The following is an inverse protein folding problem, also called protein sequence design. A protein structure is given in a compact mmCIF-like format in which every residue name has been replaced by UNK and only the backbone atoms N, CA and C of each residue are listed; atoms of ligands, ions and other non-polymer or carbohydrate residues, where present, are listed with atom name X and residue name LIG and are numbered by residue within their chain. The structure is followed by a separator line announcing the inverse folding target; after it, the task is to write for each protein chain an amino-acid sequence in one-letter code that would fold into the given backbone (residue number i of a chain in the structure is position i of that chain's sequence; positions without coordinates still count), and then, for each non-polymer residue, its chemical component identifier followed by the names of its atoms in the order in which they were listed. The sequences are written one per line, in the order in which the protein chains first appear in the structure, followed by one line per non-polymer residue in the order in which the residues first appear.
data_IF_116621382804
#
_entry.id   IF_116621382804
#
_cell.length_a   1.000
_cell.length_b   1.000
_cell.length_c   1.000
_cell.angle_alpha   90.00
_cell.angle_beta   90.00
_cell.angle_gamma   90.00
#
_symmetry.space_group_name_H-M   'P 1'
#
loop_
_entity.id
_entity.type
_entity.pdbx_description
1 polymer ?
#
# COMPACT_ATOMS: atom_id res chain seq x y z
N UNK A 1 10.30 6.56 -23.71
CA UNK A 1 10.19 7.16 -22.49
C UNK A 1 10.22 5.56 -21.44
N UNK A 2 8.85 4.61 -22.10
CA UNK A 2 8.63 3.27 -21.27
C UNK A 2 9.60 2.47 -21.23
N UNK A 3 10.38 2.41 -22.53
CA UNK A 3 11.94 1.30 -21.77
C UNK A 3 12.60 1.57 -20.66
N UNK A 4 12.80 3.30 -20.56
CA UNK A 4 13.79 3.87 -19.41
C UNK A 4 13.26 3.74 -18.36
N UNK A 5 12.15 3.78 -18.58
CA UNK A 5 10.94 3.61 -17.16
C UNK A 5 11.15 1.81 -16.47
N UNK A 6 10.86 1.18 -17.52
CA UNK A 6 11.13 -0.25 -17.50
C UNK A 6 12.17 -0.54 -16.72
N UNK A 7 13.53 -0.34 -17.49
CA UNK A 7 14.74 -0.06 -16.95
C UNK A 7 14.73 0.09 -15.48
N UNK A 8 14.40 1.07 -15.10
CA UNK A 8 14.62 1.35 -13.61
C UNK A 8 13.68 0.42 -12.71
N UNK A 9 12.68 -0.19 -13.36
CA UNK A 9 11.96 -0.86 -12.72
C UNK A 9 12.78 -2.19 -12.58
N UNK A 10 13.20 -2.35 -13.82
CA UNK A 10 14.01 -4.08 -13.74
C UNK A 10 15.32 -3.99 -12.60
N UNK A 11 15.84 -2.77 -13.23
CA UNK A 11 17.02 -2.63 -11.15
C UNK A 11 16.50 -2.21 -10.11
N UNK A 12 15.18 -2.20 -9.81
CA UNK A 12 14.87 -2.55 -8.42
C UNK A 12 14.76 -3.91 -8.23
N UNK A 13 14.05 -4.62 -9.41
CA UNK A 13 13.45 -6.12 -9.07
C UNK A 13 14.94 -6.59 -8.72
N UNK A 14 16.25 -6.39 -9.53
CA UNK A 14 17.50 -7.02 -9.52
C UNK A 14 17.99 -6.81 -7.82
N UNK A 15 17.41 -5.71 -7.74
CA UNK A 15 18.39 -5.14 -6.11
C UNK A 15 17.27 -5.92 -5.03
N UNK A 16 16.20 -5.80 -5.70
CA UNK A 16 15.02 -6.66 -3.77
C UNK A 16 15.65 -8.15 -4.28
N UNK A 17 15.32 -8.21 -5.51
CA UNK A 17 16.00 -10.21 -5.21
C UNK A 17 17.47 -10.53 -5.12
N UNK A 18 18.71 -9.43 -4.93
CA UNK A 18 19.71 -9.31 -3.82
C UNK A 18 19.55 -9.59 -2.84
N UNK A 19 18.61 -8.52 -2.27
CA UNK A 19 18.35 -8.23 -0.72
C UNK A 19 18.16 -9.32 -0.45
N UNK A 20 16.48 -10.03 -0.78
CA UNK A 20 16.10 -11.24 -0.35
C UNK A 20 17.34 -12.22 -0.72
N UNK A 21 18.07 -12.66 -1.10
CA UNK A 21 18.95 -13.42 -1.20
C UNK A 21 20.12 -13.44 -0.33
N UNK A 22 20.72 -12.35 0.16
CA UNK A 22 21.54 -12.06 1.14
C UNK A 22 20.70 -12.46 2.36
N UNK A 23 19.65 -12.20 2.48
CA UNK A 23 18.87 -12.86 4.07
C UNK A 23 18.42 -14.40 4.24
N UNK A 24 19.18 -14.85 2.58
CA UNK A 24 19.00 -16.94 2.89
C UNK A 24 19.86 -17.40 2.86
N UNK A 25 21.12 -16.84 2.67
CA UNK A 25 22.40 -17.46 2.60
C UNK A 25 22.81 -17.46 4.53
N UNK A 26 22.94 -18.30 4.74
CA UNK A 26 23.26 -18.80 6.36
C UNK A 26 22.12 -19.46 6.78
N UNK A 27 21.04 -19.61 6.74
CA UNK A 27 19.97 -20.42 7.56
C UNK A 27 19.55 -21.77 7.80
N UNK A 28 19.11 -22.15 8.75
CA UNK A 28 18.60 -23.68 8.90
C UNK A 28 16.80 -23.33 8.82
N UNK A 29 16.28 -24.76 8.54
CA UNK A 29 14.88 -24.73 8.08
C UNK A 29 13.79 -24.07 8.51
N UNK A 30 14.30 -23.69 10.12
CA UNK A 30 13.27 -23.13 10.71
C UNK A 30 13.43 -21.57 10.38
N UNK A 31 14.30 -21.24 10.87
CA UNK A 31 14.51 -19.83 10.48
C UNK A 31 14.03 -19.52 8.73
N UNK A 32 14.19 -20.08 8.23
CA UNK A 32 13.43 -20.32 7.01
C UNK A 32 12.10 -20.14 6.72
N UNK A 33 11.17 -20.80 7.79
CA UNK A 33 10.17 -20.63 8.27
C UNK A 33 9.14 -19.61 8.70
N UNK A 34 9.79 -19.19 9.89
CA UNK A 34 9.67 -18.41 10.47
C UNK A 34 9.73 -16.72 9.83
N UNK A 35 10.97 -16.68 8.70
CA UNK A 35 10.81 -15.31 7.85
C UNK A 35 10.20 -15.68 6.24
N UNK A 36 9.00 -17.27 6.07
CA UNK A 36 8.43 -17.32 4.80
C UNK A 36 8.06 -16.09 4.08
N UNK A 37 6.69 -15.77 5.02
CA UNK A 37 6.25 -14.21 4.98
C UNK A 37 6.61 -13.61 4.60
N UNK A 38 7.74 -12.87 4.73
CA UNK A 38 8.99 -11.64 4.38
C UNK A 38 8.94 -12.03 3.06
N UNK A 39 9.80 -13.10 3.27
CA UNK A 39 10.12 -13.55 1.58
C UNK A 39 9.20 -13.18 0.73
N UNK A 40 8.28 -13.85 0.86
CA UNK A 40 6.81 -13.95 -0.17
C UNK A 40 6.36 -12.72 -0.34
N UNK A 41 6.49 -11.19 0.73
CA UNK A 41 6.23 -9.84 0.51
C UNK A 41 7.66 -9.65 -0.27
N UNK A 42 8.72 -9.77 -0.08
CA UNK A 42 10.10 -9.00 -1.37
C UNK A 42 9.83 -9.92 -2.85
N UNK A 43 9.55 -10.80 -3.06
CA UNK A 43 9.73 -11.50 -3.98
C UNK A 43 8.52 -11.07 -4.67
N UNK A 44 6.86 -11.10 -3.97
CA UNK A 44 5.48 -10.48 -5.18
C UNK A 44 6.17 -8.48 -5.16
N UNK A 45 7.10 -8.29 -4.68
CA UNK A 45 7.58 -7.16 -5.28
C UNK A 45 8.14 -7.15 -6.70
N UNK A 46 8.71 -8.18 -6.95
CA UNK A 46 9.73 -8.24 -8.17
C UNK A 46 8.69 -8.34 -9.36
N UNK A 47 7.41 -9.33 -9.07
CA UNK A 47 6.66 -9.41 -10.11
C UNK A 47 5.83 -8.19 -10.12
N UNK A 48 5.66 -6.96 -8.88
CA UNK A 48 5.10 -5.81 -9.31
C UNK A 48 6.09 -4.88 -10.17
N UNK A 49 7.02 -5.14 -10.10
CA UNK A 49 7.93 -4.07 -10.69
C UNK A 49 8.31 -4.19 -12.39
N UNK A 50 7.94 -5.79 -12.43
CA UNK A 50 7.79 -6.39 -13.89
C UNK A 50 6.44 -5.98 -14.24
N UNK A 51 5.50 -5.93 -13.81
CA UNK A 51 4.53 -5.49 -14.21
C UNK A 51 3.94 -3.83 -14.65
N UNK A 52 4.53 -3.08 -13.53
CA UNK A 52 4.48 -1.84 -13.89
C UNK A 52 5.45 -1.04 -14.72
N UNK A 53 6.47 -1.87 -15.18
CA UNK A 53 7.32 -1.79 -16.11
C UNK A 53 6.30 -1.95 -17.28
N UNK A 54 5.71 -3.51 -17.52
CA UNK A 54 4.55 -3.81 -18.53
C UNK A 54 3.25 -2.48 -18.95
N UNK A 55 2.94 -2.10 -18.02
CA UNK A 55 1.78 -1.10 -17.79
C UNK A 55 2.46 0.54 -18.28
N UNK A 56 3.68 0.91 -18.45
CA UNK A 56 4.44 1.88 -19.19
C UNK A 56 4.27 1.64 -20.99
N UNK A 57 3.63 0.19 -20.94
CA UNK A 57 4.00 0.67 -22.67
C UNK A 57 2.25 0.07 -23.03
N UNK A 58 1.98 0.74 -24.49
CA UNK A 58 1.08 0.77 -24.89
C UNK A 58 0.19 -0.65 -24.89
N UNK A 59 -0.76 -0.62 -24.96
CA UNK A 59 -1.38 -1.71 -25.44
C UNK A 59 -1.16 -2.63 -26.84
N UNK A 60 -0.96 -3.45 -26.87
CA UNK A 60 -0.77 -4.22 -28.17
C UNK A 60 0.71 -3.81 -28.66
N UNK A 61 2.06 -3.41 -27.98
CA UNK A 61 3.04 -2.55 -28.63
C UNK A 61 3.52 -4.04 -28.92
N UNK A 62 4.74 -3.83 -30.07
CA UNK A 62 5.23 -5.12 -30.30
C UNK A 62 7.08 -5.51 -28.90
N UNK A 63 6.96 -3.79 -28.25
CA UNK A 63 7.80 -3.94 -27.17
C UNK A 63 7.27 -4.33 -26.18
N UNK A 64 6.28 -4.24 -25.75
CA UNK A 64 5.40 -5.03 -24.74
C UNK A 64 5.60 -6.01 -24.76
N UNK A 65 5.47 -6.98 -25.82
CA UNK A 65 4.96 -8.07 -25.66
C UNK A 65 6.76 -9.23 -25.76
N UNK A 66 7.30 -8.39 -26.61
CA UNK A 66 8.95 -8.44 -26.39
C UNK A 66 9.71 -8.90 -24.89
N UNK A 67 9.00 -7.50 -24.15
CA UNK A 67 9.57 -7.41 -22.73
C UNK A 67 9.06 -8.14 -21.98
N UNK A 68 7.60 -8.59 -22.06
CA UNK A 68 6.43 -9.34 -21.57
C UNK A 68 7.07 -11.06 -21.57
N UNK A 69 7.55 -11.81 -23.13
CA UNK A 69 8.06 -12.95 -22.80
C UNK A 69 9.48 -12.55 -22.51
N UNK A 70 9.83 -11.66 -22.30
CA UNK A 70 11.81 -11.65 -21.34
C UNK A 70 11.26 -12.14 -19.83
N UNK A 71 10.43 -11.13 -19.18
CA UNK A 71 10.08 -11.43 -17.95
C UNK A 71 8.72 -12.37 -17.64
N UNK A 72 8.27 -13.04 -18.44
CA UNK A 72 7.81 -14.64 -17.90
C UNK A 72 7.94 -15.26 -17.88
N UNK A 73 9.12 -15.64 -17.66
CA UNK A 73 9.98 -17.00 -17.02
C UNK A 73 10.16 -16.57 -16.05
N UNK A 74 10.37 -15.52 -15.90
CA UNK A 74 10.88 -15.06 -14.07
C UNK A 74 10.00 -15.04 -13.52
N UNK A 75 8.98 -14.01 -13.83
CA UNK A 75 7.93 -14.60 -12.91
C UNK A 75 7.23 -15.62 -12.42
N UNK A 76 7.32 -16.35 -13.59
CA UNK A 76 6.93 -17.69 -13.32
C UNK A 76 8.04 -18.53 -12.35
N UNK A 77 8.73 -18.22 -12.71
CA UNK A 77 10.07 -18.91 -11.22
C UNK A 77 9.93 -18.68 -9.93
N UNK A 78 9.74 -16.97 -9.96
CA UNK A 78 9.23 -16.55 -8.69
C UNK A 78 7.63 -16.84 -8.10
N UNK A 79 6.40 -16.66 -8.79
CA UNK A 79 5.59 -17.92 -8.51
C UNK A 79 5.64 -19.31 -7.96
N UNK A 80 6.44 -20.01 -8.69
CA UNK A 80 6.65 -20.99 -7.80
C UNK A 80 7.23 -20.93 -6.61
N UNK A 81 8.00 -20.38 -6.31
CA UNK A 81 8.76 -19.84 -5.28
C UNK A 81 7.95 -19.73 -4.27
N UNK A 82 6.91 -18.32 -4.55
CA UNK A 82 5.90 -17.90 -3.53
C UNK A 82 4.75 -19.28 -2.92
N UNK A 83 4.68 -19.81 -4.06
CA UNK A 83 3.72 -21.29 -3.81
C UNK A 83 4.16 -22.19 -2.93
N UNK A 84 5.39 -22.13 -3.09
CA UNK A 84 6.33 -23.29 -2.02
C UNK A 84 6.51 -22.21 -0.37
N UNK A 85 6.96 -21.10 -0.53
CA UNK A 85 7.48 -20.57 0.60
C UNK A 85 5.95 -20.42 1.29
N UNK A 86 4.57 -20.46 0.59
CA UNK A 86 3.02 -20.60 1.22
C UNK A 86 2.68 -21.83 1.95
N UNK A 87 3.29 -22.77 1.28
CA UNK A 87 3.24 -24.09 1.87
C UNK A 87 4.10 -24.81 2.93
N UNK A 88 4.70 -23.95 3.17
CA UNK A 88 6.74 -24.54 3.15
C UNK A 88 6.07 -25.05 4.84
N UNK A 89 5.39 -24.04 6.03
CA UNK A 89 4.49 -24.70 7.18
C UNK A 89 4.08 -25.75 7.50
N UNK A 90 2.90 -26.02 6.49
CA UNK A 90 2.49 -26.81 6.68
C UNK A 90 2.77 -28.41 6.27
N UNK A 91 3.90 -28.45 5.07
CA UNK A 91 4.98 -29.31 4.42
C UNK A 91 5.70 -29.88 5.93
N UNK A 92 6.34 -28.71 6.70
CA UNK A 92 7.46 -29.05 7.75
C UNK A 92 6.37 -29.57 8.95
N UNK A 93 5.42 -29.31 9.17
CA UNK A 93 4.85 -29.99 10.09
C UNK A 93 3.96 -31.40 9.61
N UNK A 94 3.88 -31.53 8.81
CA UNK A 94 3.21 -32.75 8.08
C UNK A 94 4.41 -34.16 8.44
N UNK A 95 5.99 -33.48 7.96
CA UNK A 95 6.84 -34.40 8.40
C UNK A 95 7.34 -34.42 9.68
N UNK A 96 6.22 -34.24 10.74
CA UNK A 96 6.35 -34.53 11.96
C UNK A 96 7.88 -33.47 12.72
N UNK A 97 8.16 -32.71 11.71
CA UNK A 97 9.25 -31.26 12.24
C UNK A 97 8.13 -29.71 12.60
N UNK A 98 7.98 -30.83 14.12
CA UNK A 98 7.17 -29.49 15.44
C UNK A 98 8.16 -28.80 15.33
N UNK A 99 8.38 -27.59 14.64
CA UNK A 99 8.89 -26.42 15.05
C UNK A 99 8.00 -25.64 15.76
N UNK A 100 8.45 -24.94 16.59
CA UNK A 100 7.88 -24.19 18.05
C UNK A 100 7.65 -22.98 16.91
N UNK A 101 6.50 -22.93 16.28
CA UNK A 101 6.09 -21.54 15.51
C UNK A 101 5.45 -20.98 16.88
N UNK A 102 6.09 -19.78 17.15
CA UNK A 102 5.61 -18.41 17.75
C UNK A 102 4.37 -18.19 17.90
N UNK A 103 2.90 -19.00 18.28
CA UNK A 103 1.55 -18.99 17.99
C UNK A 103 1.81 -17.30 18.31
N UNK A 104 1.46 -16.24 17.32
CA UNK A 104 1.31 -14.82 17.34
C UNK A 104 1.14 -14.38 18.88
N UNK A 105 2.30 -14.26 19.69
CA UNK A 105 2.47 -14.46 21.06
C UNK A 105 4.20 -14.10 21.31
N UNK A 106 4.10 -12.79 21.73
CA UNK A 106 5.29 -12.80 22.81
C UNK A 106 7.00 -13.01 22.34
N UNK A 107 7.23 -12.03 21.65
CA UNK A 107 8.66 -11.45 22.09
C UNK A 107 8.55 -10.66 23.27
N UNK A 108 9.57 -11.09 23.89
CA UNK A 108 9.86 -10.24 25.10
C UNK A 108 9.32 -8.77 25.34
N UNK A 109 8.32 -7.93 25.68
CA UNK A 109 8.17 -6.71 25.85
C UNK A 109 8.95 -6.50 26.73
N UNK A 110 9.01 -5.08 27.25
CA UNK A 110 9.44 -4.45 28.04
C UNK A 110 8.28 -4.69 29.14
N UNK A 111 8.34 -3.88 30.32
CA UNK A 111 7.18 -3.32 31.59
C UNK A 111 6.15 -1.92 30.75
N UNK A 112 6.94 -1.68 30.09
CA UNK A 112 6.37 -0.53 29.21
C UNK A 112 5.70 -1.08 27.93
N UNK A 113 5.39 -2.47 27.40
CA UNK A 113 4.49 -3.13 26.13
C UNK A 113 5.05 -2.84 24.91
N UNK A 114 6.22 -2.33 25.39
CA UNK A 114 7.05 -2.22 23.56
C UNK A 114 8.43 -3.45 23.52
N UNK A 115 8.74 -3.93 22.26
CA UNK A 115 9.89 -4.85 22.00
C UNK A 115 11.86 -4.22 22.46
N UNK A 116 11.79 -4.93 23.43
CA UNK A 116 13.61 -4.83 23.81
C UNK A 116 14.38 -4.17 22.76
N UNK A 117 14.24 -3.99 21.45
CA UNK A 117 15.01 -3.88 20.68
C UNK A 117 14.89 -2.48 20.15
N UNK A 118 13.41 -1.69 20.66
CA UNK A 118 13.13 -0.35 20.09
C UNK A 118 13.56 0.83 21.10
N UNK A 119 14.61 1.60 20.71
CA UNK A 119 14.68 2.60 22.00
C UNK A 119 13.55 3.07 22.38
N UNK A 120 13.94 3.60 23.65
CA UNK A 120 12.80 4.57 24.40
C UNK A 120 12.62 5.57 24.09
N UNK A 121 13.50 6.47 23.35
CA UNK A 121 13.04 7.69 22.62
C UNK A 121 11.62 7.54 21.33
N UNK A 122 12.25 6.09 20.70
CA UNK A 122 11.50 5.80 19.60
C UNK A 122 9.44 5.55 20.55
N UNK A 123 9.50 5.09 21.24
CA UNK A 123 8.43 4.44 22.33
C UNK A 123 8.10 5.94 23.02
N UNK A 124 8.22 6.91 23.61
CA UNK A 124 7.75 7.87 24.08
C UNK A 124 7.16 9.12 22.74
N UNK A 125 7.73 8.72 21.71
CA UNK A 125 7.57 9.78 20.33
C UNK A 125 5.99 9.05 19.88
N UNK A 126 6.08 7.84 20.29
CA UNK A 126 4.38 7.35 19.74
C UNK A 126 3.40 7.59 20.78
N UNK A 127 3.45 7.59 22.33
CA UNK A 127 3.10 7.92 23.31
C UNK A 127 1.83 9.27 23.29
N UNK A 128 2.84 10.27 22.32
CA UNK A 128 2.52 11.84 22.78
C UNK A 128 1.16 11.63 21.76
N UNK A 129 -0.28 12.16 22.48
CA UNK A 129 -1.49 12.89 22.38
C UNK A 129 -1.52 14.34 21.81
N UNK A 130 -0.41 14.78 21.37
CA UNK A 130 -0.40 16.64 21.72
C UNK A 130 0.58 16.90 21.16
N UNK A 131 0.87 18.54 21.07
CA UNK A 131 2.20 19.26 20.58
C UNK A 131 3.68 18.73 20.60
N UNK A 132 3.11 18.09 21.93
CA UNK A 132 4.93 17.94 22.57
C UNK A 132 5.31 16.42 21.87
N UNK A 133 5.12 16.26 20.57
CA UNK A 133 6.30 14.89 19.96
C UNK A 133 8.08 14.86 19.83
N UNK A 134 8.16 13.84 20.13
CA UNK A 134 9.44 13.42 19.92
C UNK A 134 10.45 14.91 19.19
N UNK A 135 11.60 15.31 19.82
CA UNK A 135 12.68 16.42 19.28
C UNK A 135 12.95 15.80 17.46
N UNK A 136 12.28 16.53 17.12
CA UNK A 136 12.36 16.04 15.42
C UNK A 136 14.07 16.62 15.12
N UNK A 137 14.24 15.41 14.39
CA UNK A 137 15.63 15.53 13.52
C UNK A 137 16.09 16.81 12.72
N UNK A 138 14.78 17.13 11.56
CA UNK A 138 14.88 18.27 11.09
C UNK A 138 13.33 18.67 11.39
N UNK A 139 13.36 20.69 11.09
CA UNK A 139 11.96 21.14 10.88
C UNK A 139 12.06 21.98 10.10
N UNK A 140 10.95 21.34 8.94
CA UNK A 140 10.73 21.99 7.82
C UNK A 140 9.61 23.48 8.06
N UNK A 141 10.17 24.64 7.62
CA UNK A 141 9.08 25.82 7.21
C UNK A 141 9.50 26.51 6.54
N UNK A 142 8.14 27.29 5.73
CA UNK A 142 8.20 27.85 4.67
C UNK A 142 8.72 29.31 4.88
N UNK A 143 8.19 29.48 6.20
CA UNK A 143 7.79 30.88 7.12
C UNK A 143 9.84 31.13 7.59
N UNK A 144 10.68 30.48 7.39
CA UNK A 144 11.79 30.17 7.76
C UNK A 144 12.05 30.33 9.55
N UNK A 145 11.62 29.66 9.87
CA UNK A 145 11.26 29.35 11.64
C UNK A 145 11.79 28.35 11.75
N UNK A 146 11.81 27.27 10.56
CA UNK A 146 12.33 25.87 10.81
C UNK A 146 13.90 25.83 10.32
N UNK A 147 14.46 24.67 10.50
CA UNK A 147 16.18 24.38 9.54
C UNK A 147 16.44 24.89 8.69
N UNK A 148 14.73 24.15 7.55
CA UNK A 148 14.99 24.04 6.07
C UNK A 148 13.29 24.65 5.75
N UNK A 149 13.62 24.94 4.60
CA UNK A 149 12.53 25.41 3.88
C UNK A 149 11.23 24.23 2.97
N UNK A 150 12.20 23.15 2.56
CA UNK A 150 11.37 22.13 1.89
C UNK A 150 11.69 20.79 2.51
N UNK A 151 11.16 20.14 2.32
CA UNK A 151 11.25 18.42 2.74
C UNK A 151 12.17 17.81 2.13
N UNK A 152 12.42 18.33 0.66
CA UNK A 152 13.84 17.61 -0.11
C UNK A 152 15.05 17.98 0.19
N UNK A 153 14.95 18.94 0.97
CA UNK A 153 16.49 19.48 1.66
C UNK A 153 16.75 19.09 2.85
N UNK A 154 15.54 18.85 3.84
CA UNK A 154 15.56 18.20 5.17
C UNK A 154 16.05 16.33 4.88
N UNK A 155 15.17 15.49 3.81
CA UNK A 155 15.84 14.41 2.89
C UNK A 155 17.29 14.38 2.89
N UNK A 156 17.60 15.42 2.43
CA UNK A 156 19.24 15.36 1.66
C UNK A 156 20.19 15.60 2.48
N UNK A 157 19.96 15.96 4.06
CA UNK A 157 20.38 15.89 5.57
C UNK A 157 20.22 14.94 5.71
N UNK A 158 19.62 13.78 5.57
CA UNK A 158 19.44 12.42 5.99
C UNK A 158 21.35 12.20 6.73
N UNK A 159 21.70 11.85 7.79
CA UNK A 159 22.71 11.07 8.48
C UNK A 159 23.44 9.89 7.94
N UNK A 160 24.48 9.56 7.24
CA UNK A 160 25.12 8.23 6.98
C UNK A 160 25.19 7.19 7.98
N UNK A 161 24.67 6.31 7.83
CA UNK A 161 24.51 5.21 8.99
C UNK A 161 23.99 5.67 10.43
N UNK A 162 22.55 6.29 10.14
CA UNK A 162 21.77 6.62 11.26
C UNK A 162 21.22 5.14 11.74
N UNK A 163 21.05 4.70 12.96
CA UNK A 163 20.17 3.68 13.79
C UNK A 163 18.87 4.44 14.44
N UNK A 164 18.00 3.79 14.12
CA UNK A 164 16.31 4.39 14.39
C UNK A 164 15.62 5.11 13.56
N UNK A 165 14.96 6.16 14.04
CA UNK A 165 14.33 6.63 13.08
C UNK A 165 14.48 8.37 12.74
N UNK A 166 14.33 8.41 11.45
CA UNK A 166 14.75 10.20 10.76
C UNK A 166 13.46 10.73 11.37
N UNK A 167 13.21 11.82 11.65
CA UNK A 167 11.79 12.26 12.63
C UNK A 167 11.91 13.61 11.49
N UNK A 168 11.30 14.05 10.71
CA UNK A 168 10.81 15.02 10.05
C UNK A 168 9.84 15.92 10.55
N UNK A 169 9.97 16.96 11.12
CA UNK A 169 8.82 18.40 11.45
C UNK A 169 8.45 18.78 10.34
N UNK A 170 7.12 18.96 9.79
CA UNK A 170 6.92 19.75 8.66
C UNK A 170 5.49 20.62 8.79
N UNK A 171 6.06 22.21 9.06
CA UNK A 171 5.19 22.79 9.50
C UNK A 171 3.60 22.96 8.56
N UNK A 172 3.02 23.89 9.18
CA UNK A 172 1.54 24.23 8.52
C UNK A 172 2.23 24.91 6.58
N UNK A 173 1.69 24.73 5.81
CA UNK A 173 2.43 25.53 4.55
C UNK A 173 1.82 24.45 3.43
N UNK A 174 1.77 25.01 2.23
CA UNK A 174 1.42 24.35 0.81
C UNK A 174 3.01 24.24 0.32
N UNK A 175 3.50 22.92 0.23
CA UNK A 175 4.47 22.19 -0.40
C UNK A 175 4.32 22.06 -1.78
N UNK A 176 5.25 22.98 -2.80
CA UNK A 176 4.89 22.63 -3.99
C UNK A 176 6.14 21.93 -4.68
N UNK A 177 6.31 20.88 -4.42
CA UNK A 177 7.51 20.29 -4.22
C UNK A 177 7.14 18.63 -5.13
N UNK A 178 8.01 17.87 -5.69
CA UNK A 178 8.27 16.23 -6.09
C UNK A 178 9.01 15.84 -4.89
N UNK A 179 8.88 15.03 -4.10
CA UNK A 179 9.47 14.32 -3.06
C UNK A 179 10.03 13.13 -3.07
N UNK A 180 10.80 12.25 -2.88
CA UNK A 180 10.96 11.33 -3.10
C UNK A 180 11.84 10.73 -1.77
N UNK A 181 11.21 9.82 -1.05
CA UNK A 181 11.94 9.54 -0.15
C UNK A 181 12.73 7.82 -0.44
N UNK A 182 14.15 7.55 -0.89
CA UNK A 182 14.96 6.78 -1.77
C UNK A 182 15.38 5.83 -0.46
N UNK A 183 15.50 4.58 -1.08
CA UNK A 183 15.81 3.47 -0.49
C UNK A 183 16.96 3.68 0.36
N UNK A 184 18.02 4.62 0.33
CA UNK A 184 19.14 4.68 0.72
C UNK A 184 18.89 5.64 2.42
N UNK A 185 17.53 5.85 3.13
CA UNK A 185 17.25 6.75 3.60
C UNK A 185 15.61 6.01 4.51
N UNK A 186 16.06 4.75 5.58
CA UNK A 186 15.03 3.85 5.89
C UNK A 186 14.64 4.59 7.26
N UNK A 187 13.53 4.47 8.09
CA UNK A 187 12.80 4.58 8.85
C UNK A 187 12.89 6.10 9.12
N UNK A 188 12.32 6.67 8.09
CA UNK A 188 11.50 7.95 7.87
C UNK A 188 9.94 8.31 8.52
N UNK A 189 10.20 8.90 9.45
CA UNK A 189 9.26 9.84 10.17
C UNK A 189 9.15 11.00 9.70
N UNK A 190 7.83 11.32 8.45
CA UNK A 190 7.42 12.85 8.27
C UNK A 190 5.77 12.95 9.42
N UNK A 191 5.77 14.01 9.78
CA UNK A 191 4.63 14.63 10.31
C UNK A 191 4.59 16.19 10.39
N UNK A 192 3.11 16.38 10.26
CA UNK A 192 2.69 18.04 9.80
C UNK A 192 1.97 18.69 10.91
N UNK A 193 1.38 19.95 11.28
CA UNK A 193 0.50 20.80 11.98
C UNK A 193 -0.99 19.80 11.80
N UNK A 194 -1.33 18.76 10.79
CA UNK A 194 -2.75 18.54 10.33
C UNK A 194 -2.72 18.36 9.21
N UNK A 195 -3.37 17.31 8.67
CA UNK A 195 -3.19 16.65 7.25
C UNK A 195 -4.48 17.78 6.35
N UNK A 196 -4.87 18.95 6.69
CA UNK A 196 -5.55 19.97 6.18
C UNK A 196 -4.69 21.17 6.04
N UNK A 197 -3.37 20.97 7.07
CA UNK A 197 -2.57 22.44 7.18
C UNK A 197 -1.20 22.46 6.50
N UNK A 198 -0.86 20.93 6.83
CA UNK A 198 0.55 20.87 5.77
C UNK A 198 0.76 19.30 4.70
N UNK A 199 0.63 19.97 3.63
CA UNK A 199 0.16 19.43 2.44
C UNK A 199 1.48 19.50 1.27
N UNK A 200 1.38 18.46 1.03
CA UNK A 200 2.81 18.08 -0.46
C UNK A 200 1.80 18.11 -1.56
N UNK A 201 2.18 19.15 -2.47
CA UNK A 201 1.18 18.96 -3.55
C UNK A 201 1.53 19.03 -5.01
N UNK A 202 1.12 18.67 -6.06
CA UNK A 202 1.84 18.58 -7.61
C UNK A 202 1.08 18.47 -8.27
N UNK A 203 0.91 18.30 -9.65
CA UNK A 203 0.55 18.24 -10.80
C UNK A 203 0.71 17.71 -12.01
N UNK A 204 1.29 16.79 -11.82
CA UNK A 204 2.25 15.54 -13.15
C UNK A 204 0.79 14.89 -13.53
N UNK A 205 0.71 14.76 -14.74
CA UNK A 205 -0.24 13.80 -15.07
C UNK A 205 0.07 12.86 -16.56
N UNK A 206 -0.78 12.44 -16.74
CA UNK A 206 -0.30 11.51 -18.17
C UNK A 206 -0.59 12.25 -19.22
N UNK A 207 -2.44 12.20 -19.37
CA UNK A 207 -2.76 13.15 -20.12
C UNK A 207 -2.05 14.35 -20.83
N UNK A 208 -1.81 15.09 -19.85
CA UNK A 208 -0.76 16.39 -20.26
C UNK A 208 0.38 16.57 -20.72
N UNK A 209 0.89 16.11 -20.09
CA UNK A 209 2.65 15.97 -20.10
C UNK A 209 3.20 14.47 -20.82
N UNK A 210 2.61 14.00 -20.94
CA UNK A 210 2.69 12.41 -21.55
C UNK A 210 3.85 11.75 -20.69
N UNK A 211 3.81 11.44 -19.60
CA UNK A 211 4.43 10.69 -18.89
C UNK A 211 3.69 9.36 -18.45
N UNK A 212 4.26 8.33 -18.19
CA UNK A 212 3.66 7.22 -17.79
C UNK A 212 3.34 7.08 -16.21
N UNK A 213 2.26 6.83 -15.92
CA UNK A 213 1.36 6.85 -14.35
C UNK A 213 2.82 6.73 -13.30
N UNK A 214 3.36 6.31 -13.58
CA UNK A 214 4.56 5.84 -12.53
C UNK A 214 5.52 7.41 -12.35
N UNK A 215 5.86 8.11 -13.13
CA UNK A 215 5.96 9.39 -12.73
C UNK A 215 5.49 10.65 -12.46
N UNK A 216 3.98 10.20 -12.47
CA UNK A 216 2.90 11.58 -11.64
C UNK A 216 3.02 11.72 -10.61
N UNK A 217 3.30 10.95 -9.75
CA UNK A 217 3.76 10.89 -8.33
C UNK A 217 4.45 12.05 -7.82
N UNK A 218 3.46 12.87 -6.76
CA UNK A 218 3.78 13.87 -6.27
C UNK A 218 4.90 14.11 -5.07
N UNK A 219 3.99 12.39 -3.76
CA UNK A 219 4.88 12.01 -3.16
C UNK A 219 5.44 10.59 -3.13
N UNK A 220 6.82 10.24 -3.42
CA UNK A 220 7.10 9.16 -3.46
C UNK A 220 8.18 8.15 -2.48
N UNK A 221 7.44 7.25 -1.70
CA UNK A 221 8.47 6.53 -0.84
C UNK A 221 8.63 5.36 -1.50
N UNK A 222 10.45 5.09 -1.06
CA UNK A 222 11.04 3.77 -1.54
C UNK A 222 11.49 3.37 -0.20
N UNK A 223 11.80 3.86 0.74
CA UNK A 223 12.57 3.29 2.12
C UNK A 223 11.56 2.80 2.73
N UNK A 224 11.97 1.72 3.14
CA UNK A 224 11.24 0.68 4.02
C UNK A 224 10.80 1.51 5.52
N UNK A 225 9.89 0.73 6.10
CA UNK A 225 9.49 1.62 7.55
C UNK A 225 9.17 3.11 7.59
N UNK A 226 8.71 3.77 6.19
CA UNK A 226 8.24 4.82 6.22
C UNK A 226 6.88 5.01 7.50
N UNK A 227 6.66 6.03 7.44
CA UNK A 227 5.47 6.63 8.70
C UNK A 227 5.42 8.25 8.36
N UNK A 228 3.98 8.27 7.75
CA UNK A 228 3.47 9.74 7.90
C UNK A 228 2.53 9.85 8.89
N UNK A 229 2.41 11.27 9.71
CA UNK A 229 1.56 11.38 10.73
C UNK A 229 0.58 12.76 10.01
N UNK A 230 -0.25 12.67 10.12
CA UNK A 230 -1.06 14.37 9.97
C UNK A 230 -0.33 14.96 8.83
N UNK A 231 -0.32 14.59 7.43
CA UNK A 231 -0.06 15.03 6.38
C UNK A 231 -1.08 15.22 5.47
N UNK A 232 -0.90 15.91 4.41
CA UNK A 232 -1.46 16.15 2.88
C UNK A 232 -0.42 15.48 1.99
N UNK A 233 -1.48 14.77 0.84
CA UNK A 233 -0.37 14.19 -0.31
C UNK A 233 -1.71 14.83 -1.15
N UNK A 234 -0.99 15.35 -2.28
CA UNK A 234 -2.30 16.04 -3.20
C UNK A 234 -1.58 15.87 -4.71
N UNK A 235 -1.94 15.51 -5.90
CA UNK A 235 -2.47 16.13 -7.07
C UNK A 235 -3.62 16.48 -7.61
N UNK A 236 -3.13 17.70 -8.28
CA UNK A 236 -4.25 19.09 -8.57
C UNK A 236 -4.37 18.53 -10.13
N UNK A 237 -3.75 17.99 -10.58
CA UNK A 237 -4.23 17.68 -12.12
C UNK A 237 -5.31 17.82 -12.69
N UNK A 238 -6.26 17.42 -11.80
CA UNK A 238 -7.69 17.02 -12.28
C UNK A 238 -8.15 15.81 -12.81
N UNK A 239 -9.45 15.64 -13.01
CA UNK A 239 -9.67 14.80 -13.92
C UNK A 239 -9.27 14.66 -15.06
N UNK A 240 -9.38 15.41 -15.89
CA UNK A 240 -8.78 15.83 -17.54
C UNK A 240 -7.29 15.29 -17.45
N UNK A 241 -6.88 15.06 -16.15
CA UNK A 241 -5.39 14.38 -16.27
C UNK A 241 -4.92 13.52 -16.65
N UNK A 242 -6.06 12.27 -16.39
CA UNK A 242 -5.96 11.06 -16.39
C UNK A 242 -5.27 10.79 -15.50
N UNK A 243 -4.59 9.17 -15.72
CA UNK A 243 -3.77 9.14 -14.30
C UNK A 243 -2.93 10.43 -13.77
N UNK A 244 -2.91 10.43 -12.51
CA UNK A 244 -2.12 11.40 -11.73
C UNK A 244 -2.25 11.00 -10.31
N UNK A 245 -1.14 10.68 -9.56
CA UNK A 245 -0.40 9.88 -8.57
C UNK A 245 -0.38 10.77 -7.43
N UNK A 246 -1.16 11.23 -6.51
CA UNK A 246 -0.97 11.78 -5.45
C UNK A 246 0.22 11.13 -4.11
N UNK A 247 0.11 9.88 -4.13
CA UNK A 247 1.62 9.36 -3.78
C UNK A 247 1.32 7.72 -4.43
N UNK A 248 2.94 7.69 -4.25
CA UNK A 248 3.27 6.43 -4.30
C UNK A 248 4.09 5.51 -3.81
N UNK A 249 3.68 4.13 -2.92
CA UNK A 249 4.13 3.60 -1.47
C UNK A 249 5.17 2.59 -2.57
N UNK A 250 6.47 2.43 -2.48
CA UNK A 250 7.06 1.32 -2.72
C UNK A 250 8.14 0.84 -1.50
N UNK A 251 7.30 0.64 -0.14
CA UNK A 251 7.93 0.61 1.01
C UNK A 251 7.21 -1.01 1.96
N UNK A 252 7.86 -1.48 2.34
CA UNK A 252 7.76 -2.40 3.45
C UNK A 252 7.41 -2.39 4.96
N UNK A 253 6.19 -2.20 5.10
CA UNK A 253 5.92 -2.07 6.74
C UNK A 253 5.84 -0.63 6.98
N UNK A 254 5.17 -0.03 5.62
CA UNK A 254 4.76 1.25 6.01
C UNK A 254 3.68 1.57 6.93
N UNK A 255 3.10 3.10 7.16
CA UNK A 255 1.85 3.54 7.91
C UNK A 255 1.89 4.57 7.79
N UNK A 256 0.70 5.36 7.79
CA UNK A 256 -0.26 6.56 7.77
C UNK A 256 -1.24 6.66 8.78
N UNK A 257 -1.17 7.50 9.14
CA UNK A 257 -2.21 8.21 10.62
C UNK A 257 -2.52 9.31 10.18
N UNK A 258 -3.77 9.79 10.52
CA UNK A 258 -4.70 10.76 10.45
C UNK A 258 -4.06 12.13 8.94
N UNK A 259 -3.35 10.86 8.09
CA UNK A 259 -3.18 11.42 6.30
C UNK A 259 -4.46 11.96 5.44
N UNK A 260 -4.35 12.85 4.45
CA UNK A 260 -5.17 13.11 3.56
C UNK A 260 -4.39 13.08 2.45
N UNK A 261 -5.27 11.76 1.61
CA UNK A 261 -4.90 11.28 -0.15
C UNK A 261 -5.70 12.07 -1.15
N UNK A 262 -5.02 13.26 -1.42
CA UNK A 262 -6.50 14.15 -2.55
C UNK A 262 -5.68 14.23 -4.22
N UNK A 263 -6.72 13.49 -4.73
CA UNK A 263 -6.14 13.37 -6.08
C UNK A 263 -7.46 13.19 -6.95
N UNK A 264 -8.00 12.46 -8.59
CA UNK A 264 -9.37 12.01 -9.53
C UNK A 264 -8.76 10.80 -9.52
N UNK A 265 -8.19 10.50 -10.46
CA UNK A 265 -7.65 9.52 -11.13
C UNK A 265 -6.25 8.49 -10.89
N UNK A 266 -6.77 7.52 -9.95
CA UNK A 266 -5.10 7.10 -9.41
C UNK A 266 -4.22 7.50 -8.88
N UNK A 267 -5.32 7.95 -7.52
CA UNK A 267 -4.95 8.58 -6.15
C UNK A 267 -3.66 8.52 -5.51
N UNK A 268 -3.80 7.05 -4.94
CA UNK A 268 -3.30 6.27 -4.23
C UNK A 268 -2.89 4.81 -5.19
N UNK A 269 -1.15 5.00 -5.26
CA UNK A 269 -0.17 3.85 -5.64
C UNK A 269 0.17 3.31 -4.45
N UNK A 270 -0.45 1.64 -3.86
CA UNK A 270 0.58 1.35 -2.96
C UNK A 270 1.01 0.10 -3.85
N UNK A 271 2.15 0.18 -4.57
CA UNK A 271 2.78 0.14 -5.38
C UNK A 271 3.36 -1.64 -4.90
N UNK A 272 3.88 -1.79 -3.77
CA UNK A 272 5.04 -2.94 -3.05
C UNK A 272 4.90 -3.09 -1.49
N UNK A 273 4.93 -3.76 -0.88
CA UNK A 273 5.05 -4.20 0.21
C UNK A 273 4.25 -3.95 0.88
N UNK A 274 4.18 -4.10 2.67
CA UNK A 274 3.24 -3.94 3.35
C UNK A 274 3.05 -2.71 3.74
N UNK A 275 1.59 -2.32 3.69
CA UNK A 275 0.88 -0.86 4.24
C UNK A 275 -0.02 -0.80 4.38
N UNK A 276 -0.11 0.32 5.73
CA UNK A 276 -1.34 0.16 6.49
C UNK A 276 -1.55 1.95 6.84
N UNK A 277 -3.08 2.16 7.04
CA UNK A 277 -3.32 3.40 6.27
C UNK A 277 -4.78 3.58 7.34
N UNK A 278 -4.53 4.58 8.37
CA UNK A 278 -5.28 4.56 9.45
C UNK A 278 -5.67 5.61 9.81
N UNK A 279 -7.32 6.08 9.82
CA UNK A 279 -7.88 7.23 9.90
C UNK A 279 -7.23 7.87 8.76
N UNK A 280 -7.75 7.66 7.88
CA UNK A 280 -6.97 8.83 6.57
C UNK A 280 -8.25 9.05 5.84
N UNK A 281 -8.03 10.35 4.90
CA UNK A 281 -9.16 10.26 4.19
C UNK A 281 -8.75 10.72 2.62
N UNK A 282 -8.87 9.59 1.74
CA UNK A 282 -8.77 9.53 0.84
C UNK A 282 -9.85 9.45 -0.26
N UNK A 283 -9.39 10.64 -1.47
CA UNK A 283 -10.50 11.20 -2.45
C UNK A 283 -9.98 10.55 -3.57
N UNK A 284 -10.45 10.25 -4.56
CA UNK A 284 -10.75 10.11 -6.07
C UNK A 284 -11.75 9.95 -6.72
N UNK A 285 -11.64 9.43 -8.29
CA UNK A 285 -12.99 9.14 -9.02
C UNK A 285 -12.41 7.40 -9.54
N UNK A 286 -11.74 7.38 -10.80
CA UNK A 286 -11.33 6.27 -10.89
C UNK A 286 -10.20 5.59 -10.85
N UNK A 287 -10.27 3.82 -10.24
CA UNK A 287 -9.28 3.40 -9.82
C UNK A 287 -8.01 3.77 -8.71
N UNK A 288 -8.90 4.91 -7.99
CA UNK A 288 -7.90 5.75 -7.04
C UNK A 288 -7.28 5.05 -5.95
N UNK A 289 -7.42 3.86 -5.58
CA UNK A 289 -6.62 2.96 -5.02
C UNK A 289 -6.06 1.84 -5.84
N UNK A 290 -5.07 2.12 -5.88
CA UNK A 290 -4.42 0.86 -7.16
C UNK A 290 -2.84 0.87 -6.50
N UNK A 291 -2.34 -0.78 -6.95
CA UNK A 291 -1.01 -1.19 -6.62
C UNK A 291 -1.14 -2.38 -6.59
N UNK A 292 -0.23 -2.97 -6.57
CA UNK A 292 0.29 -4.84 -6.33
C UNK A 292 0.94 -4.83 -5.10
N UNK A 293 1.15 -4.01 -4.14
CA UNK A 293 1.23 -4.25 -2.58
C UNK A 293 -0.01 -4.93 -1.97
N UNK A 294 0.47 -5.43 -0.67
CA UNK A 294 -0.57 -5.56 0.21
C UNK A 294 -0.68 -4.46 1.15
N UNK A 295 -2.14 -3.91 1.29
CA UNK A 295 -2.89 -2.85 1.76
C UNK A 295 -3.90 -2.66 2.61
N UNK A 296 -3.91 -2.31 4.05
CA UNK A 296 -4.98 -2.35 5.23
C UNK A 296 -5.56 -1.01 5.00
N UNK A 297 -6.61 -0.40 4.78
CA UNK A 297 -7.01 1.08 4.85
C UNK A 297 -8.23 0.78 5.86
N UNK A 298 -7.79 0.91 7.05
CA UNK A 298 -8.93 0.47 8.12
C UNK A 298 -9.61 2.31 8.78
N UNK A 299 -10.59 2.53 9.33
CA UNK A 299 -10.95 3.31 10.10
C UNK A 299 -10.99 4.93 9.25
N UNK A 300 -11.55 4.37 8.11
CA UNK A 300 -10.92 5.74 6.79
C UNK A 300 -12.00 6.04 6.40
N UNK A 301 -11.72 7.55 5.72
CA UNK A 301 -12.97 7.96 4.87
C UNK A 301 -13.12 8.02 3.80
N UNK A 302 -13.61 7.39 2.47
CA UNK A 302 -13.15 7.21 1.35
C UNK A 302 -14.14 7.90 0.55
N UNK A 303 -13.73 9.11 -0.16
CA UNK A 303 -14.90 10.53 -0.90
C UNK A 303 -14.33 10.23 -2.15
N UNK A 304 -15.38 9.98 -2.93
CA UNK A 304 -15.72 9.59 -4.31
C UNK A 304 -15.89 11.35 -4.61
N UNK A 305 -15.05 11.18 -5.53
CA UNK A 305 -15.03 12.68 -6.55
C UNK A 305 -16.11 12.26 -7.88
N UNK A 306 -16.41 13.54 -8.58
CA UNK A 306 -16.99 14.14 -9.55
C UNK A 306 -16.12 13.06 -11.06
N UNK A 307 -16.06 12.31 -11.66
CA UNK A 307 -15.40 12.14 -13.18
C UNK A 307 -15.85 12.85 -14.21
N UNK A 308 -14.89 12.80 -15.26
CA UNK A 308 -15.38 13.13 -16.37
C UNK A 308 -16.65 12.67 -16.82
N UNK A 309 -17.41 13.40 -17.76
CA UNK A 309 -18.74 12.34 -18.15
C UNK A 309 -18.74 11.59 -18.92
N UNK A 310 -17.92 11.00 -19.32
CA UNK A 310 -17.89 9.68 -19.97
C UNK A 310 -17.21 8.58 -18.98
N UNK A 311 -16.81 9.14 -18.12
CA UNK A 311 -16.15 7.53 -16.98
C UNK A 311 -16.94 7.33 -15.51
N UNK A 312 -16.77 6.34 -15.06
CA UNK A 312 -16.98 5.75 -13.98
C UNK A 312 -16.33 5.80 -12.99
N UNK A 313 -16.70 5.68 -11.86
CA UNK A 313 -16.32 5.84 -10.30
C UNK A 313 -15.55 3.92 -10.11
N UNK A 314 -14.67 4.07 -9.42
CA UNK A 314 -14.23 2.95 -9.27
C UNK A 314 -13.24 3.27 -8.06
N UNK A 315 -13.65 2.70 -6.69
CA UNK A 315 -12.65 2.58 -5.67
C UNK A 315 -11.36 1.58 -5.33
N UNK A 316 -11.93 0.86 -6.28
CA UNK A 316 -9.92 -0.39 -6.31
C UNK A 316 -9.66 -0.93 -7.37
N UNK A 317 -8.75 -1.13 -7.84
CA UNK A 317 -7.90 -1.58 -9.23
C UNK A 317 -7.06 -2.51 -8.30
N UNK A 318 -7.02 -3.26 -8.29
CA UNK A 318 -6.02 -4.37 -7.45
C UNK A 318 -5.34 -5.37 -8.32
N UNK A 319 -3.76 -4.46 -8.64
CA UNK A 319 -3.16 -5.41 -9.66
C UNK A 319 -2.19 -6.54 -9.26
N UNK A 320 -3.02 -7.70 -8.32
CA UNK A 320 -2.44 -8.94 -7.89
C UNK A 320 -2.14 -9.91 -9.47
N UNK A 321 -1.00 -10.09 -10.07
CA UNK A 321 -0.84 -10.55 -11.40
C UNK A 321 -0.68 -12.21 -10.77
N UNK A 322 -0.51 -12.78 -9.94
CA UNK A 322 0.03 -14.48 -9.30
C UNK A 322 -1.13 -14.80 -8.55
N UNK A 323 -1.26 -16.12 -8.75
CA UNK A 323 -1.98 -16.77 -7.23
C UNK A 323 -1.29 -16.57 -5.97
N UNK A 324 0.37 -16.91 -6.26
CA UNK A 324 1.25 -16.92 -4.81
C UNK A 324 1.41 -15.88 -4.24
N UNK A 325 1.22 -14.84 -4.86
CA UNK A 325 1.41 -13.37 -4.35
C UNK A 325 0.64 -13.13 -2.99
N UNK A 326 1.07 -12.36 -1.86
CA UNK A 326 0.20 -12.09 -0.94
C UNK A 326 -0.50 -10.66 -1.37
N UNK A 327 -0.12 -9.85 -1.86
CA UNK A 327 -0.54 -8.86 -2.52
C UNK A 327 -2.53 -8.94 -2.36
N UNK A 328 -2.71 -7.18 -2.43
CA UNK A 328 -4.48 -7.38 -2.10
C UNK A 328 -4.74 -6.26 -1.38
N UNK A 329 -5.68 -5.31 -1.18
CA UNK A 329 -6.37 -4.40 -0.59
C UNK A 329 -7.73 -4.72 0.07
N UNK A 330 -7.47 -4.32 1.33
CA UNK A 330 -8.70 -4.36 2.30
C UNK A 330 -8.80 -3.54 3.14
N UNK A 331 -10.34 -3.26 2.70
CA UNK A 331 -10.91 -1.86 3.14
C UNK A 331 -11.82 -2.10 4.35
N UNK A 332 -11.20 -1.76 5.76
CA UNK A 332 -11.75 -2.45 7.11
C UNK A 332 -12.44 -1.44 7.89
N UNK A 333 -13.53 -1.57 7.83
CA UNK A 333 -14.49 -0.06 8.99
C UNK A 333 -14.20 1.06 8.70
N UNK A 334 -14.29 1.15 7.04
CA UNK A 334 -14.57 2.71 6.56
C UNK A 334 -15.68 2.99 5.96
N UNK A 335 -15.89 4.12 5.60
CA UNK A 335 -17.06 5.35 5.36
C UNK A 335 -16.82 5.31 3.65
N UNK A 336 -17.67 5.05 3.03
CA UNK A 336 -17.33 5.11 1.84
C UNK A 336 -18.44 6.54 1.21
N UNK A 337 -18.64 7.54 1.28
CA UNK A 337 -19.02 9.06 1.34
C UNK A 337 -19.55 9.49 -0.55
N UNK A 338 -20.55 10.63 -0.98
CA UNK A 338 -20.88 11.09 -1.84
C UNK A 338 -21.50 10.64 -3.11
N UNK A 339 -22.61 11.26 -3.45
CA UNK A 339 -23.87 10.64 -3.87
C UNK A 339 -23.36 10.68 -5.13
N UNK A 340 -22.53 9.70 -5.83
CA UNK A 340 -21.77 9.31 -7.44
C UNK A 340 -21.67 8.28 -7.54
N UNK A 341 -22.48 7.66 -8.58
CA UNK A 341 -22.60 6.54 -9.25
C UNK A 341 -21.19 6.05 -9.16
N UNK A 342 -21.12 4.85 -8.56
CA UNK A 342 -19.46 4.06 -8.34
C UNK A 342 -19.52 2.65 -7.74
N UNK A 343 -18.44 2.06 -8.02
CA UNK A 343 -18.16 0.56 -8.13
C UNK A 343 -17.15 0.42 -6.94
N UNK A 344 -17.10 -0.62 -5.95
CA UNK A 344 -16.39 -1.03 -5.08
C UNK A 344 -15.20 -1.51 -5.94
N UNK A 345 -14.82 -1.58 -7.01
CA UNK A 345 -13.37 -1.92 -7.90
C UNK A 345 -13.39 -2.67 -9.26
N UNK A 346 -12.55 -2.41 -9.57
CA UNK A 346 -12.29 -3.34 -11.30
C UNK A 346 -11.13 -4.47 -11.27
N UNK A 347 -10.85 -5.54 -11.54
CA UNK A 347 -9.81 -6.43 -12.01
C UNK A 347 -8.87 -6.15 -12.47
N UNK A 348 -7.61 -5.14 -12.26
CA UNK A 348 -6.53 -4.29 -13.39
C UNK A 348 -6.02 -5.61 -13.53
N UNK A 349 -5.28 -6.67 -12.74
CA UNK A 349 -5.05 -8.06 -13.26
C UNK A 349 -5.55 -9.67 -12.99
N UNK A 350 -5.08 -10.44 -13.71
CA UNK A 350 -5.65 -11.96 -13.50
C UNK A 350 -6.02 -12.16 -11.92
N UNK A 351 -5.39 -12.21 -11.06
CA UNK A 351 -5.59 -12.45 -9.86
C UNK A 351 -6.07 -11.69 -8.51
N UNK A 352 -6.24 -10.05 -9.40
CA UNK A 352 -6.88 -8.90 -8.51
C UNK A 352 -7.29 -8.89 -7.16
N UNK A 353 -7.37 -9.05 -5.78
CA UNK A 353 -7.99 -9.16 -4.46
C UNK A 353 -8.29 -7.52 -3.89
N UNK A 354 -9.49 -7.62 -3.53
CA UNK A 354 -9.93 -6.35 -3.11
C UNK A 354 -11.47 -7.02 -1.73
N UNK A 355 -10.92 -7.05 -0.87
CA UNK A 355 -11.66 -7.20 0.45
C UNK A 355 -12.73 -5.97 1.02
N UNK A 356 -13.71 -5.78 1.14
CA UNK A 356 -14.91 -4.97 1.93
C UNK A 356 -15.46 -5.45 2.57
N UNK A 357 -14.85 -4.72 4.02
CA UNK A 357 -15.37 -5.21 5.12
C UNK A 357 -15.40 -4.28 6.37
N UNK A 358 -16.66 -4.70 7.15
CA UNK A 358 -17.33 -3.99 8.07
C UNK A 358 -17.65 -2.42 7.69
N UNK A 359 -17.55 -2.13 6.76
CA UNK A 359 -17.77 -0.68 6.14
C UNK A 359 -19.25 -0.23 5.95
N UNK A 360 -19.31 1.16 5.84
CA UNK A 360 -20.45 1.41 5.95
C UNK A 360 -20.64 1.84 4.20
N UNK A 361 -21.23 1.31 3.14
CA UNK A 361 -21.69 1.60 2.07
C UNK A 361 -22.76 2.15 1.97
N UNK A 362 -22.81 3.75 1.22
CA UNK A 362 -24.23 4.44 1.07
C UNK A 362 -24.77 3.79 -0.13
N UNK A 363 -25.63 4.38 -0.49
CA UNK A 363 -26.79 4.26 -1.97
C UNK A 363 -26.32 4.49 -3.09
N UNK A 364 -25.32 5.32 -3.54
CA UNK A 364 -24.53 5.51 -4.64
C UNK A 364 -23.46 4.55 -5.20
N UNK A 365 -23.12 3.87 -4.18
CA UNK A 365 -23.02 2.24 -4.95
C UNK A 365 -23.45 1.16 -5.24
N UNK A 366 -23.11 0.67 -6.15
CA UNK A 366 -24.10 0.46 -7.85
C UNK A 366 -24.17 -0.82 -7.06
N UNK A 367 -25.61 -1.38 -7.47
CA UNK A 367 -26.23 -3.14 -6.84
C UNK A 367 -25.28 -4.36 -7.57
N UNK A 368 -24.57 -4.05 -8.75
CA UNK A 368 -23.69 -4.68 -9.26
C UNK A 368 -23.09 -4.69 -8.21
N UNK A 369 -21.91 -3.65 -7.85
CA UNK A 369 -20.92 -3.74 -6.54
C UNK A 369 -19.86 -3.32 -6.98
N UNK A 370 -19.51 -3.93 -8.27
CA UNK A 370 -18.51 -4.70 -8.68
C UNK A 370 -18.45 -4.19 -10.18
N UNK A 371 -17.41 -3.15 -11.31
CA UNK A 371 -17.34 -3.44 -12.58
C UNK A 371 -16.17 -4.45 -13.25
N UNK A 372 -16.59 -4.87 -14.53
CA UNK A 372 -15.27 -5.61 -14.85
C UNK A 372 -14.50 -5.17 -15.44
N UNK A 373 -13.08 -5.59 -15.79
CA UNK A 373 -12.27 -4.72 -16.60
C UNK A 373 -12.60 -4.65 -17.81
N UNK A 374 -12.65 -5.53 -18.63
CA UNK A 374 -13.15 -5.58 -20.10
C UNK A 374 -13.42 -6.97 -20.46
N UNK A 375 -14.46 -6.90 -20.59
CA UNK A 375 -15.62 -8.42 -21.34
C UNK A 375 -15.51 -8.83 -19.86
N UNK A 376 -15.15 -10.20 -19.83
CA UNK A 376 -14.86 -11.50 -19.07
C UNK A 376 -13.72 -11.58 -18.84
N UNK A 377 -12.78 -10.44 -19.23
CA UNK A 377 -11.40 -10.70 -18.54
C UNK A 377 -11.16 -10.57 -16.97
N UNK A 378 -10.51 -11.74 -16.22
CA UNK A 378 -10.11 -11.93 -15.35
C UNK A 378 -10.76 -12.42 -13.97
N UNK A 379 -12.05 -12.67 -14.59
CA UNK A 379 -13.78 -12.91 -13.54
C UNK A 379 -13.56 -14.28 -13.35
N UNK A 380 -12.74 -15.21 -13.95
CA UNK A 380 -13.10 -16.53 -14.02
C UNK A 380 -11.36 -16.31 -12.29
N UNK A 381 -10.62 -15.74 -12.43
CA UNK A 381 -9.47 -15.96 -10.83
C UNK A 381 -9.49 -14.95 -10.17
N UNK A 382 -10.28 -13.68 -10.12
CA UNK A 382 -9.97 -13.12 -9.07
C UNK A 382 -10.67 -13.28 -7.73
N UNK A 383 -10.28 -12.48 -6.77
CA UNK A 383 -10.97 -12.67 -5.13
C UNK A 383 -11.64 -11.48 -4.70
N UNK A 384 -12.72 -11.18 -5.22
CA UNK A 384 -13.62 -10.36 -4.45
C UNK A 384 -14.58 -10.27 -3.57
N UNK A 385 -14.27 -9.91 -2.41
CA UNK A 385 -14.96 -10.14 -1.00
C UNK A 385 -15.91 -9.40 -0.24
N UNK A 386 -16.67 -9.38 0.23
CA UNK A 386 -17.77 -8.25 0.89
C UNK A 386 -17.87 -9.08 2.81
N UNK A 387 -17.58 -8.93 3.56
CA UNK A 387 -18.23 -9.03 5.01
C UNK A 387 -19.10 -7.72 6.03
N UNK A 388 -19.85 -8.32 6.23
CA UNK A 388 -21.13 -7.26 7.15
C UNK A 388 -20.64 -6.00 6.88
N UNK A 389 -21.01 -5.40 5.93
CA UNK A 389 -21.10 -4.19 5.56
C UNK A 389 -22.40 -4.14 5.85
N UNK A 390 -22.74 -2.36 6.01
CA UNK A 390 -23.50 -1.62 6.69
C UNK A 390 -24.33 -0.16 6.07
N UNK A 391 -25.61 -0.09 5.86
CA UNK A 391 -25.74 0.68 5.39
C UNK A 391 -26.57 0.77 3.80
N UNK A 392 -26.94 1.33 2.85
CA UNK A 392 -28.07 1.11 1.51
C UNK A 392 -27.50 0.58 0.41
N UNK A 393 -26.30 0.85 0.36
CA UNK A 393 -25.18 0.20 -0.26
C UNK A 393 -24.85 -1.23 -0.51
N UNK A 394 -25.23 -1.51 1.08
CA UNK A 394 -24.45 -3.03 1.50
C UNK A 394 -25.25 -4.29 0.86
N UNK A 395 -26.26 -3.98 0.59
CA UNK A 395 -27.30 -5.07 -0.26
C UNK A 395 -27.07 -6.16 -1.31
N UNK A 396 -26.66 -7.14 -0.83
CA UNK A 396 -25.55 -8.55 -1.89
C UNK A 396 -26.73 -8.95 -3.05
N UNK A 397 -27.77 -8.92 -2.82
CA UNK A 397 -28.78 -9.94 -3.72
C UNK A 397 -28.70 -9.44 -5.41
N UNK A 398 -28.31 -8.20 -5.67
CA UNK A 398 -27.96 -7.64 -6.96
C UNK A 398 -27.00 -7.55 -7.49
N UNK A 399 -25.51 -7.99 -6.10
CA UNK A 399 -23.83 -8.48 -6.98
C UNK A 399 -23.92 -9.15 -8.56
N UNK A 400 -23.04 -8.71 -8.70
CA UNK A 400 -22.63 -9.61 -10.25
C UNK A 400 -22.20 -10.67 -9.60
N UNK A 401 -22.38 -11.78 -10.45
CA UNK A 401 -23.01 -13.29 -10.60
C UNK A 401 -21.16 -14.26 -11.00
N UNK A 402 -20.69 -13.21 -10.75
CA UNK A 402 -19.51 -14.21 -10.60
C UNK A 402 -18.76 -15.00 -9.65
N UNK A 403 -18.39 -16.56 -9.89
CA UNK A 403 -18.10 -17.30 -9.17
C UNK A 403 -17.02 -17.10 -7.75
N UNK A 404 -16.40 -15.77 -8.28
CA UNK A 404 -15.16 -15.09 -8.09
C UNK A 404 -15.40 -14.40 -6.66
N UNK A 405 -16.45 -14.03 -6.54
CA UNK A 405 -17.29 -12.72 -5.77
C UNK A 405 -17.27 -14.01 -4.41
N UNK A 406 -16.93 -13.45 -3.43
CA UNK A 406 -17.32 -13.80 -1.81
C UNK A 406 -18.47 -13.70 -1.11
N UNK A 407 -19.26 -13.86 -0.40
CA UNK A 407 -19.58 -13.37 0.87
C UNK A 407 -19.44 -13.80 2.19
N UNK A 408 -18.18 -13.55 2.80
CA UNK A 408 -17.40 -14.10 3.71
C UNK A 408 -17.95 -14.18 5.13
N UNK A 409 -17.87 -15.52 5.97
CA UNK A 409 -17.90 -15.91 7.03
C UNK A 409 -16.98 -15.17 8.29
N UNK A 410 -17.31 -15.03 9.69
CA UNK A 410 -16.46 -14.46 9.96
C UNK A 410 -14.31 -15.01 10.15
N UNK A 411 -14.60 -16.70 10.09
CA UNK A 411 -13.87 -17.15 10.75
C UNK A 411 -13.12 -17.35 8.75
N UNK A 412 -13.79 -16.56 7.62
CA UNK A 412 -12.39 -16.31 6.70
C UNK A 412 -12.32 -14.99 6.83
N UNK A 413 -13.13 -14.15 7.04
CA UNK A 413 -12.85 -12.39 7.40
C UNK A 413 -11.68 -12.38 8.28
N UNK A 414 -11.47 -13.10 9.03
CA UNK A 414 -10.07 -12.89 10.05
C UNK A 414 -9.24 -13.03 9.15
N UNK A 415 -8.81 -14.03 7.81
CA UNK A 415 -7.60 -13.82 7.33
C UNK A 415 -7.19 -12.82 6.63
N UNK A 416 -8.42 -11.80 6.52
CA UNK A 416 -8.12 -10.17 5.76
C UNK A 416 -7.78 -9.10 7.06
N UNK A 417 -7.54 -9.36 8.53
CA UNK A 417 -7.59 -8.57 9.11
C UNK A 417 -6.09 -7.94 9.08
N UNK A 418 -5.91 -6.88 9.86
CA UNK A 418 -4.72 -6.21 9.89
C UNK A 418 -3.89 -7.20 10.26
N UNK A 419 -4.19 -7.83 11.49
CA UNK A 419 -3.13 -8.49 11.91
C UNK A 419 -2.44 -10.06 11.25
N UNK A 420 -3.16 -10.63 10.55
CA UNK A 420 -3.15 -12.11 9.91
C UNK A 420 -2.58 -11.40 8.20
N UNK A 421 -3.27 -10.23 7.75
CA UNK A 421 -3.00 -10.28 6.09
C UNK A 421 -1.82 -9.51 6.08
N UNK A 422 -1.36 -8.15 7.25
CA UNK A 422 -0.02 -7.93 7.05
C UNK A 422 1.04 -8.52 8.01
N UNK A 423 0.45 -8.82 8.74
CA UNK A 423 1.55 -9.85 10.06
C UNK A 423 1.37 -8.74 11.10
N UNK A 424 0.13 -8.09 11.18
CA UNK A 424 0.34 -6.25 11.43
C UNK A 424 0.72 -6.25 13.13
N UNK A 425 0.71 -7.45 13.82
CA UNK A 425 1.24 -7.84 15.34
C UNK A 425 2.60 -7.72 15.75
N UNK A 426 3.10 -7.77 14.33
CA UNK A 426 4.77 -7.45 14.34
C UNK A 426 5.14 -6.19 14.28
N UNK A 427 5.02 -5.51 13.62
CA UNK A 427 5.30 -4.31 12.60
C UNK A 427 4.65 -2.70 13.02
N UNK A 428 3.03 -2.95 13.29
CA UNK A 428 2.14 -1.97 13.17
C UNK A 428 2.55 -1.21 14.39
N UNK A 429 2.30 -1.89 15.61
CA UNK A 429 2.46 -2.06 16.83
C UNK A 429 3.72 -0.31 17.30
N UNK A 430 4.71 -1.13 16.47
CA UNK A 430 6.20 -0.11 16.52
C UNK A 430 6.04 0.77 15.65
N UNK A 431 5.22 1.12 14.81
CA UNK A 431 4.16 2.69 14.16
C UNK A 431 3.84 3.51 15.12
N UNK A 432 3.53 3.05 16.51
CA UNK A 432 2.40 3.23 17.09
C UNK A 432 1.52 4.09 16.56
N UNK A 433 0.77 3.56 15.85
CA UNK A 433 -0.49 4.31 14.82
C UNK A 433 -1.43 2.77 15.46
N UNK A 434 -2.45 3.28 16.33
CA UNK A 434 -4.02 2.45 16.50
C UNK A 434 -4.26 1.68 15.13
N UNK A 435 -4.05 0.31 15.96
CA UNK A 435 -4.47 -0.49 15.03
C UNK A 435 -5.12 -1.35 15.57
N UNK A 436 -6.82 -1.75 14.89
CA UNK A 436 -7.83 -2.92 15.11
C UNK A 436 -6.95 -4.15 14.23
N UNK A 437 -6.25 -5.39 15.09
CA UNK A 437 -5.62 -6.38 14.76
C UNK A 437 -6.37 -7.29 13.79
N UNK A 438 -7.55 -7.43 14.47
CA UNK A 438 -8.95 -8.78 14.20
C UNK A 438 -9.94 -8.14 13.99
N UNK A 439 -10.77 -8.59 14.06
CA UNK A 439 -12.55 -7.99 14.08
C UNK A 439 -12.92 -7.08 14.49
N UNK A 440 -14.03 -6.62 14.83
CA UNK A 440 -15.00 -5.79 15.77
C UNK A 440 -14.91 -7.28 16.61
N UNK A 441 -15.49 -7.12 17.50
CA UNK A 441 -16.69 -7.52 18.99
C UNK A 441 -17.79 -7.29 18.23
#
# INVERSE_FOLDING_TARGET
MALKDCKELLQDASERLQDTLSKVGGIDLQSLSDQADDYRTWLSSIIAYQEMCLDGFEENSPLKAQVKNSTDHGSQLTDNVLNILAGLSQVLGSLGLKFNVPSTSRRLLQADGYPTWMPAADRKLLASRGNGGARPNAVVAHDGSGKFKTINAALAAYPKGLRGRYVIYVKAGIYREYVTVTKDKPNVFIYGDGARRTIVTGNKNFAKDGIGTWKTATFIVEADGFIAKNMGFSNTAGPDGHQAVAIRVNSDMSAFYNCRLDGYQDTLCYQAGRQFYRNCVLSGTVDFLFGYGSVVIQNSMIVVRRPNPSQFNTVTADGRKERGQPGGIVIHNCRIRFNIKTYLGRPWKAFSRTVVMETQLADFIQPDGWAPWSGNQFLDTLYYAEYANTGPGAATKRRVRWKTLHFLRRNEALQFTAGTFLRGGQWIRNTGVPALLGLRR
#
